data_IF_637107338983
#
_entry.id   IF_637107338983
#
_cell.length_a   1.000
_cell.length_b   1.000
_cell.length_c   1.000
_cell.angle_alpha   90.00
_cell.angle_beta   90.00
_cell.angle_gamma   90.00
#
_symmetry.space_group_name_H-M   'P 1'
#
loop_
_entity.id
_entity.type
_entity.pdbx_description
1 polymer ?
#
# COMPACT_ATOMS: atom_id res chain seq x y z
N UNK A 1 2.09 11.78 -13.44
CA UNK A 1 1.12 11.45 -12.91
C UNK A 1 -0.40 11.00 -12.96
N UNK A 2 -0.89 10.54 -12.31
CA UNK A 2 -2.27 9.80 -12.24
C UNK A 2 -3.07 10.22 -11.10
N UNK A 3 -3.96 10.47 -11.85
CA UNK A 3 -5.37 10.91 -10.98
C UNK A 3 -6.55 10.92 -11.69
N UNK A 4 -7.94 10.46 -11.06
CA UNK A 4 -9.03 10.17 -11.77
C UNK A 4 -10.17 10.80 -11.77
N UNK A 5 -9.72 12.07 -10.81
CA UNK A 5 -10.70 13.60 -11.26
C UNK A 5 -10.10 14.60 -12.20
N UNK A 6 -10.72 14.86 -13.06
CA UNK A 6 -10.36 15.26 -14.22
C UNK A 6 -9.98 16.95 -13.65
N UNK A 7 -11.18 17.36 -12.72
CA UNK A 7 -10.41 18.35 -12.50
C UNK A 7 -9.12 18.78 -11.82
N UNK A 8 -8.45 18.28 -11.13
CA UNK A 8 -7.25 18.44 -10.57
C UNK A 8 -6.18 18.17 -11.64
N UNK A 9 -6.52 17.34 -12.99
CA UNK A 9 -5.52 17.09 -14.00
C UNK A 9 -5.50 18.30 -14.54
N UNK A 10 -6.50 18.52 -15.44
CA UNK A 10 -6.46 20.19 -15.64
C UNK A 10 -5.68 21.34 -15.00
N UNK A 11 -6.36 21.31 -13.70
CA UNK A 11 -5.15 22.20 -12.81
C UNK A 11 -3.74 22.33 -12.92
N UNK A 12 -3.11 20.61 -12.79
CA UNK A 12 -2.14 20.30 -12.54
C UNK A 12 -1.54 20.84 -14.41
N UNK A 13 -2.11 20.57 -15.61
CA UNK A 13 -1.94 21.20 -16.54
C UNK A 13 -1.59 22.44 -16.85
N UNK A 14 -2.47 23.26 -16.48
CA UNK A 14 -1.92 24.59 -16.91
C UNK A 14 -1.09 25.49 -15.75
N UNK A 15 -0.80 24.60 -14.70
CA UNK A 15 0.12 24.75 -13.43
C UNK A 15 2.22 23.93 -13.92
N UNK A 16 1.80 22.88 -15.40
CA UNK A 16 2.70 22.72 -15.69
C UNK A 16 3.24 22.23 -17.08
N UNK A 17 2.10 23.55 -17.46
CA UNK A 17 2.34 23.90 -19.00
C UNK A 17 3.73 23.57 -19.79
N UNK A 18 4.79 24.52 -19.36
CA UNK A 18 5.81 24.86 -19.61
C UNK A 18 6.67 23.57 -20.00
N UNK A 19 6.49 22.22 -18.83
CA UNK A 19 7.44 21.04 -18.70
C UNK A 19 6.74 20.25 -19.28
N UNK A 20 8.22 19.43 -20.39
CA UNK A 20 8.16 18.95 -21.16
C UNK A 20 8.38 16.76 -21.01
N UNK A 21 9.11 17.42 -19.40
CA UNK A 21 9.23 16.28 -18.32
C UNK A 21 8.05 15.65 -17.87
N UNK A 22 6.99 16.35 -17.87
CA UNK A 22 5.67 16.02 -17.25
C UNK A 22 4.61 15.36 -18.23
N UNK A 23 4.42 14.03 -17.49
CA UNK A 23 3.14 13.25 -18.37
C UNK A 23 2.15 13.35 -17.27
N UNK A 24 0.51 13.22 -17.34
CA UNK A 24 -0.42 13.65 -16.36
C UNK A 24 -1.56 12.87 -17.64
N UNK A 25 -1.95 12.03 -16.45
CA UNK A 25 -2.62 10.62 -16.79
C UNK A 25 -4.34 10.98 -16.47
N UNK A 26 -5.53 11.22 -16.88
CA UNK A 26 -6.52 10.85 -15.87
C UNK A 26 -7.48 9.17 -16.02
N UNK A 27 -7.54 9.09 -15.14
CA UNK A 27 -8.00 7.83 -14.94
C UNK A 27 -7.40 6.62 -13.76
N UNK A 28 -8.00 5.63 -13.81
CA UNK A 28 -7.87 4.88 -12.88
C UNK A 28 -5.94 4.27 -12.42
N UNK A 29 -5.69 4.86 -11.48
CA UNK A 29 -4.05 4.39 -11.48
C UNK A 29 -4.01 2.90 -11.96
N UNK A 30 -4.76 2.16 -11.56
CA UNK A 30 -4.17 0.65 -11.43
C UNK A 30 -4.42 0.52 -13.27
N UNK A 31 -5.30 0.64 -14.14
CA UNK A 31 -5.38 0.32 -15.35
C UNK A 31 -4.03 1.28 -15.64
N UNK A 32 -3.94 2.02 -15.40
CA UNK A 32 -2.77 3.30 -16.04
C UNK A 32 -1.37 2.58 -16.17
N UNK A 33 -1.34 2.64 -14.47
CA UNK A 33 0.31 1.23 -14.44
C UNK A 33 0.31 0.23 -14.62
N UNK A 34 -0.73 -0.31 -15.31
CA UNK A 34 -0.86 -1.95 -15.75
C UNK A 34 -1.04 -1.72 -16.93
N UNK A 35 -1.11 -0.87 -17.97
CA UNK A 35 -1.27 -1.08 -19.61
C UNK A 35 -0.86 -0.22 -19.65
N UNK A 36 0.26 1.01 -19.39
CA UNK A 36 1.00 2.01 -20.00
C UNK A 36 2.27 2.34 -19.52
N UNK A 37 2.38 2.72 -18.20
CA UNK A 37 3.16 2.63 -17.50
C UNK A 37 4.71 1.34 -17.41
N UNK A 38 3.95 0.24 -17.08
CA UNK A 38 4.52 -0.55 -16.47
C UNK A 38 5.29 -1.41 -18.34
N UNK A 39 4.30 -1.57 -19.07
CA UNK A 39 5.18 -1.95 -20.52
C UNK A 39 6.33 -0.90 -21.21
N UNK A 40 6.06 0.28 -20.53
CA UNK A 40 7.39 1.26 -21.21
C UNK A 40 8.75 0.78 -20.22
N UNK A 41 8.67 0.46 -19.13
CA UNK A 41 9.58 0.03 -17.93
C UNK A 41 9.92 -0.84 -18.30
N UNK A 42 9.35 -2.04 -19.16
CA UNK A 42 9.64 -3.28 -19.29
C UNK A 42 10.60 -3.51 -20.62
N UNK A 43 9.94 -2.28 -21.60
CA UNK A 43 10.56 -2.57 -23.19
C UNK A 43 12.05 -2.42 -22.59
N UNK A 44 12.80 -1.25 -22.33
CA UNK A 44 13.80 -1.21 -22.03
C UNK A 44 14.72 -1.43 -20.32
N UNK A 45 15.66 -1.72 -20.82
CA UNK A 45 16.45 -2.61 -19.82
C UNK A 45 17.43 -1.49 -18.57
N UNK A 46 17.30 -0.07 -19.16
CA UNK A 46 17.76 0.93 -18.57
C UNK A 46 16.85 1.64 -17.95
N UNK A 47 15.60 1.87 -18.15
CA UNK A 47 14.58 1.82 -17.55
C UNK A 47 14.69 1.40 -15.90
N UNK A 48 14.89 2.66 -15.19
CA UNK A 48 13.84 2.86 -13.36
C UNK A 48 13.07 3.52 -13.04
N UNK A 49 12.04 2.79 -12.08
CA UNK A 49 11.10 3.96 -11.80
C UNK A 49 11.07 3.66 -10.40
N UNK A 50 10.53 5.14 -9.39
CA UNK A 50 10.17 5.10 -8.30
C UNK A 50 8.55 5.52 -8.70
N UNK A 51 7.61 4.78 -7.82
CA UNK A 51 6.39 4.73 -7.86
C UNK A 51 6.32 5.34 -6.56
N UNK A 52 5.13 6.27 -6.86
CA UNK A 52 4.64 6.86 -5.21
C UNK A 52 3.17 6.51 -5.24
N UNK A 53 2.84 5.53 -4.84
CA UNK A 53 1.53 5.50 -4.50
C UNK A 53 0.81 5.85 -3.06
N UNK A 54 -0.09 6.46 -3.22
CA UNK A 54 -0.87 7.14 -2.48
C UNK A 54 -2.07 7.15 -2.64
N UNK A 55 -3.21 6.12 -2.26
CA UNK A 55 -3.97 5.72 -2.53
C UNK A 55 -5.19 5.89 -1.84
N UNK A 56 -6.56 7.15 -1.82
CA UNK A 56 -7.48 7.11 -1.34
C UNK A 56 -8.16 6.02 -0.40
N UNK A 57 -8.19 5.41 0.63
CA UNK A 57 -8.24 4.19 1.27
C UNK A 57 -7.68 2.64 0.23
N UNK A 58 -8.39 1.77 0.25
CA UNK A 58 -8.43 0.32 -0.49
C UNK A 58 -8.63 0.55 -2.12
N UNK A 59 -8.11 1.39 -2.89
CA UNK A 59 -8.16 1.41 -4.06
C UNK A 59 -6.75 0.98 -5.18
N UNK A 60 -5.78 0.69 -4.72
CA UNK A 60 -5.16 0.28 -5.42
C UNK A 60 -5.49 -1.32 -5.32
N UNK A 61 -4.39 -2.11 -6.62
CA UNK A 61 -5.05 -3.63 -6.93
C UNK A 61 -3.56 -4.50 -6.75
N UNK A 62 -3.53 -5.51 -5.64
CA UNK A 62 -2.26 -6.18 -5.73
C UNK A 62 -1.39 -6.63 -6.99
N UNK A 63 -1.98 -6.55 -8.04
CA UNK A 63 -1.43 -7.11 -9.18
C UNK A 63 -0.27 -6.15 -9.90
N UNK A 64 -1.05 -4.52 -9.24
CA UNK A 64 0.37 -3.45 -9.43
C UNK A 64 1.25 -3.61 -8.66
N UNK A 65 1.27 -4.18 -7.60
CA UNK A 65 2.80 -4.15 -6.39
C UNK A 65 3.12 -5.10 -6.98
N UNK A 66 2.28 -6.74 -7.26
CA UNK A 66 3.10 -7.83 -7.93
C UNK A 66 4.01 -7.56 -9.01
N UNK A 67 3.33 -7.36 -9.55
CA UNK A 67 4.25 -7.01 -11.39
C UNK A 67 5.47 -5.82 -10.98
N UNK A 68 5.19 -4.59 -10.21
CA UNK A 68 6.06 -3.86 -9.60
C UNK A 68 7.20 -4.36 -9.37
N UNK A 69 6.82 -5.40 -8.29
CA UNK A 69 8.02 -6.16 -7.59
C UNK A 69 8.67 -7.07 -8.84
N UNK A 70 7.58 -7.34 -9.57
CA UNK A 70 8.50 -8.72 -10.53
C UNK A 70 9.09 -8.16 -12.13
N UNK A 71 8.75 -6.70 -11.75
CA UNK A 71 9.43 -6.07 -12.79
C UNK A 71 11.33 -6.00 -12.68
N UNK A 72 11.87 -5.93 -11.34
CA UNK A 72 12.75 -6.24 -10.40
C UNK A 72 13.08 -4.48 -11.16
N UNK A 73 12.48 -3.71 -11.32
CA UNK A 73 13.18 -2.20 -11.84
C UNK A 73 12.35 -1.10 -11.29
N UNK A 74 11.40 -1.35 -10.57
CA UNK A 74 10.21 -0.22 -9.65
C UNK A 74 10.72 -0.73 -8.13
N UNK A 75 11.42 1.00 -7.71
CA UNK A 75 10.77 1.08 -6.51
C UNK A 75 9.64 2.02 -6.31
N UNK A 76 9.20 1.46 -4.66
CA UNK A 76 7.63 1.97 -4.42
C UNK A 76 7.42 2.50 -3.15
N UNK A 77 6.94 3.51 -3.00
CA UNK A 77 6.68 4.33 -1.70
C UNK A 77 4.95 3.93 -1.71
N UNK A 78 4.50 3.13 -0.42
CA UNK A 78 2.94 2.89 -0.47
C UNK A 78 2.50 3.24 0.83
N UNK A 79 1.60 4.65 0.88
CA UNK A 79 0.70 4.40 1.81
C UNK A 79 -0.81 3.76 2.23
N UNK A 80 0.06 2.66 2.77
CA UNK A 80 -0.90 1.31 3.28
C UNK A 80 -1.97 2.43 4.76
N UNK A 81 -3.05 1.83 3.82
CA UNK A 81 -4.21 2.94 4.73
C UNK A 81 -4.72 2.68 6.10
N UNK A 82 -4.02 2.17 6.82
CA UNK A 82 -4.82 1.01 8.21
C UNK A 82 -6.17 2.13 8.78
N UNK A 83 -5.97 3.03 9.08
CA UNK A 83 -7.36 4.35 9.53
C UNK A 83 -8.38 3.26 8.36
N UNK A 84 -8.64 3.75 7.26
CA UNK A 84 -9.35 3.28 6.34
C UNK A 84 -10.08 1.13 6.58
N UNK A 85 -8.74 0.58 6.62
CA UNK A 85 -9.12 -0.73 6.72
C UNK A 85 -9.71 -0.98 8.30
N UNK A 86 -9.08 -0.10 9.08
CA UNK A 86 -9.77 -0.34 10.44
C UNK A 86 -11.78 -0.17 10.46
N UNK A 87 -12.04 0.85 9.92
CA UNK A 87 -13.42 1.48 9.35
C UNK A 87 -13.99 0.79 9.01
N UNK A 88 -13.70 0.09 7.84
CA UNK A 88 -14.36 0.00 6.69
C UNK A 88 -14.51 -1.86 6.72
N UNK A 89 -13.31 -2.45 6.99
CA UNK A 89 -13.08 -3.98 6.71
C UNK A 89 -12.70 -4.95 8.08
N UNK A 90 -11.67 -4.11 9.17
CA UNK A 90 -11.73 -4.92 9.86
C UNK A 90 -12.11 -4.74 11.16
N UNK A 91 -13.65 -5.14 11.66
CA UNK A 91 -14.22 -5.32 12.89
C UNK A 91 -13.90 -6.34 13.81
N UNK A 92 -14.63 -5.70 14.80
CA UNK A 92 -14.33 -6.74 16.08
C UNK A 92 -15.68 -7.46 15.36
N UNK A 93 -16.48 -7.66 14.92
CA UNK A 93 -17.60 -8.43 14.23
C UNK A 93 -17.76 -8.36 13.01
N UNK A 94 -16.67 -9.19 12.22
CA UNK A 94 -16.15 -9.71 10.48
C UNK A 94 -17.59 -9.93 9.99
N UNK A 95 -18.39 -11.01 10.62
CA UNK A 95 -19.83 -10.78 9.49
C UNK A 95 -20.69 -9.82 9.52
N UNK A 96 -20.32 -8.93 10.34
CA UNK A 96 -21.14 -7.17 10.26
C UNK A 96 -20.76 -6.04 8.38
N UNK A 97 -19.45 -7.03 8.04
CA UNK A 97 -18.76 -6.16 6.96
C UNK A 97 -19.38 -6.44 5.73
N UNK A 98 -19.84 -5.90 5.13
CA UNK A 98 -20.00 -5.85 3.65
C UNK A 98 -19.44 -6.66 2.96
N UNK A 99 -20.38 -7.11 1.53
CA UNK A 99 -19.20 -8.18 1.10
C UNK A 99 -18.50 -7.23 -0.29
N UNK A 100 -18.72 -6.10 -0.18
CA UNK A 100 -17.70 -5.26 -0.73
C UNK A 100 -16.51 -4.39 -0.19
N UNK A 101 -16.63 -4.30 1.13
CA UNK A 101 -15.32 -4.16 1.63
C UNK A 101 -14.65 -5.00 2.06
N UNK A 102 -15.09 -6.20 1.92
CA UNK A 102 -14.33 -7.16 1.84
C UNK A 102 -13.40 -7.76 0.82
N UNK A 103 -13.99 -7.79 -0.48
CA UNK A 103 -13.77 -7.48 -1.34
C UNK A 103 -12.44 -6.37 -1.99
N UNK A 104 -12.98 -5.16 -1.93
CA UNK A 104 -12.11 -4.42 -1.46
C UNK A 104 -10.56 -4.68 -1.13
N UNK A 105 -10.71 -5.31 0.56
CA UNK A 105 -9.62 -6.06 1.25
C UNK A 105 -8.81 -6.87 0.04
N UNK A 106 -9.27 -7.86 -0.53
CA UNK A 106 -9.13 -9.08 -0.97
C UNK A 106 -8.27 -8.56 -2.44
N UNK A 107 -9.08 -7.38 -3.03
CA UNK A 107 -8.09 -7.09 -3.68
C UNK A 107 -7.15 -6.03 -3.46
N UNK A 108 -6.92 -5.67 -2.78
CA UNK A 108 -5.57 -4.78 -2.16
C UNK A 108 -4.48 -5.26 -1.44
N UNK A 109 -4.71 -6.92 -0.99
CA UNK A 109 -4.24 -8.35 -0.40
C UNK A 109 -3.49 -9.10 -1.42
N UNK A 110 -4.65 -9.10 -2.11
CA UNK A 110 -4.21 -10.41 -3.45
C UNK A 110 -5.29 -11.18 -3.03
N UNK A 111 -5.52 -12.15 -2.27
CA UNK A 111 -6.19 -13.11 -2.11
C UNK A 111 -7.05 -13.10 -0.18
N UNK A 112 -7.60 -14.34 -0.26
CA UNK A 112 -8.59 -14.23 1.29
C UNK A 112 -7.25 -14.31 2.38
N UNK A 113 -6.45 -14.44 2.29
CA UNK A 113 -5.34 -14.37 3.55
C UNK A 113 -5.19 -13.73 4.78
N UNK A 114 -5.79 -12.71 4.08
CA UNK A 114 -5.88 -11.24 5.09
C UNK A 114 -6.69 -12.05 6.11
N UNK A 115 -8.00 -12.20 5.65
CA UNK A 115 -8.90 -12.91 7.03
C UNK A 115 -8.52 -13.93 7.98
N UNK A 116 -6.97 -14.68 8.03
CA UNK A 116 -6.42 -15.35 9.27
C UNK A 116 -5.46 -14.61 9.27
N UNK A 117 -4.77 -13.60 9.11
CA UNK A 117 -3.68 -12.76 9.35
C UNK A 117 -4.80 -11.71 10.60
N UNK A 118 -5.62 -11.14 10.53
CA UNK A 118 -6.68 -10.10 10.48
C UNK A 118 -7.10 -10.68 12.13
N UNK A 119 -7.47 -11.99 12.06
CA UNK A 119 -8.36 -12.53 13.20
C UNK A 119 -8.10 -13.81 13.56
N UNK A 120 -7.66 -13.98 14.91
CA UNK A 120 -7.34 -15.31 15.29
C UNK A 120 -8.60 -15.91 16.08
N UNK A 121 -8.34 -17.27 15.88
CA UNK A 121 -9.62 -17.94 16.75
C UNK A 121 -8.93 -17.73 18.33
N UNK A 122 -10.05 -17.56 19.02
CA UNK A 122 -10.18 -17.90 20.59
C UNK A 122 -10.22 -19.77 20.76
N UNK A 123 -9.58 -20.35 21.93
CA UNK A 123 -10.45 -21.07 22.84
C UNK A 123 -11.67 -20.67 22.81
N UNK A 124 -13.18 -21.58 22.46
CA UNK A 124 -13.98 -21.34 23.54
C UNK A 124 -14.28 -21.10 24.63
N UNK A 125 -14.20 -19.95 25.35
CA UNK A 125 -14.55 -19.21 26.60
C UNK A 125 -16.24 -19.85 27.16
N UNK A 126 -16.76 -19.89 28.02
CA UNK A 126 -17.95 -20.17 28.80
C UNK A 126 -18.87 -18.82 28.52
N UNK A 127 -18.57 -17.74 28.33
CA UNK A 127 -19.00 -16.63 28.54
C UNK A 127 -18.90 -15.67 27.29
N UNK A 128 -18.44 -16.27 26.48
CA UNK A 128 -17.66 -14.77 25.54
C UNK A 128 -18.12 -15.93 23.93
N UNK A 129 -18.94 -15.66 23.30
CA UNK A 129 -19.18 -16.14 22.20
C UNK A 129 -19.01 -15.76 20.68
N UNK A 130 -17.76 -15.07 20.84
CA UNK A 130 -17.06 -14.67 19.90
C UNK A 130 -16.34 -15.90 19.63
N UNK A 131 -15.71 -16.19 18.27
CA UNK A 131 -15.31 -17.09 17.86
C UNK A 131 -14.05 -16.94 17.22
N UNK A 132 -13.78 -15.48 17.24
CA UNK A 132 -12.69 -14.78 16.59
C UNK A 132 -12.37 -13.72 17.53
N UNK A 133 -11.29 -13.20 17.46
CA UNK A 133 -10.05 -12.27 17.90
C UNK A 133 -9.81 -11.48 16.91
N UNK A 134 -10.13 -9.73 16.81
CA UNK A 134 -9.51 -8.86 15.80
C UNK A 134 -7.88 -8.77 16.32
N UNK A 135 -6.77 -9.10 14.76
CA UNK A 135 -5.39 -8.57 15.90
C UNK A 135 -5.18 -7.51 14.85
N UNK A 136 -3.94 -6.94 16.03
CA UNK A 136 -3.53 -5.73 16.20
C UNK A 136 -2.87 -5.15 14.72
N UNK A 137 -3.08 -4.19 14.75
CA UNK A 137 -2.66 -3.00 13.05
C UNK A 137 -1.01 -3.72 12.58
N UNK A 138 0.04 -3.92 13.64
CA UNK A 138 1.05 -3.95 13.56
C UNK A 138 1.42 -5.75 13.33
N UNK A 139 0.66 -6.34 13.55
CA UNK A 139 0.24 -7.83 12.87
C UNK A 139 -0.04 -7.83 11.31
N UNK A 140 -0.86 -7.26 11.09
CA UNK A 140 -1.41 -6.85 9.59
C UNK A 140 -0.53 -6.20 9.15
N UNK A 141 0.28 -5.21 8.83
CA UNK A 141 1.40 -4.67 8.77
C UNK A 141 2.60 -5.30 8.87
N UNK A 142 2.91 -6.40 9.51
CA UNK A 142 4.14 -7.58 9.53
C UNK A 142 3.69 -8.37 8.22
N UNK A 143 2.31 -8.86 8.42
CA UNK A 143 2.17 -9.84 7.23
C UNK A 143 1.95 -9.19 5.88
N UNK A 144 1.39 -8.09 5.46
CA UNK A 144 1.88 -7.18 4.08
C UNK A 144 3.17 -7.44 3.74
N UNK A 145 3.93 -6.48 4.99
CA UNK A 145 5.08 -6.58 4.73
C UNK A 145 6.13 -7.95 4.04
N UNK A 146 5.80 -9.15 4.86
CA UNK A 146 6.01 -9.93 4.20
C UNK A 146 5.81 -10.48 2.97
N UNK A 147 4.30 -10.62 2.45
CA UNK A 147 4.00 -10.88 0.76
C UNK A 147 4.41 -9.75 0.31
N UNK A 148 4.88 -8.45 0.67
CA UNK A 148 5.85 -7.74 -0.25
C UNK A 148 6.96 -8.58 -1.04
N UNK A 149 7.43 -9.26 0.39
CA UNK A 149 8.88 -9.79 0.01
C UNK A 149 8.65 -11.34 -0.84
N UNK A 150 7.78 -11.74 -0.28
CA UNK A 150 7.63 -13.31 -0.53
C UNK A 150 6.59 -13.68 -1.98
N UNK A 151 5.85 -12.63 -2.13
CA UNK A 151 4.96 -12.78 -3.16
C UNK A 151 5.23 -11.75 -4.34
N UNK A 152 4.89 -10.96 -4.16
CA UNK A 152 5.58 -9.46 -5.08
C UNK A 152 7.20 -9.67 -5.03
N UNK A 153 8.17 -10.14 -4.94
CA UNK A 153 9.19 -10.65 -5.04
C UNK A 153 10.53 -9.22 -4.50
N UNK A 154 9.76 -8.29 -4.03
CA UNK A 154 10.79 -7.14 -3.81
C UNK A 154 11.79 -7.83 -2.30
N UNK A 155 12.72 -7.62 -2.62
CA UNK A 155 14.36 -8.20 -2.09
C UNK A 155 14.23 -7.48 -0.59
N UNK A 156 14.57 -5.74 -0.83
CA UNK A 156 14.49 -5.10 0.51
C UNK A 156 12.65 -4.74 0.83
N UNK A 157 12.17 -4.76 1.94
CA UNK A 157 10.73 -4.25 2.10
C UNK A 157 11.66 -3.80 3.73
N UNK A 158 12.37 -2.22 4.38
CA UNK A 158 12.58 -1.88 5.47
C UNK A 158 11.09 -1.81 6.26
N UNK A 159 10.98 -1.81 8.31
CA UNK A 159 10.48 -2.09 8.65
C UNK A 159 9.86 -0.29 8.31
N UNK A 160 8.13 -0.61 8.59
CA UNK A 160 7.50 0.90 7.68
C UNK A 160 6.88 1.84 9.04
N UNK A 161 6.79 3.21 8.49
CA UNK A 161 6.58 3.79 9.78
C UNK A 161 5.54 4.27 9.67
N UNK A 162 4.98 4.16 11.08
CA UNK A 162 3.31 4.65 11.04
C UNK A 162 3.07 6.22 10.84
N UNK A 163 2.45 6.52 10.25
CA UNK A 163 1.99 8.04 10.26
C UNK A 163 0.73 8.03 10.93
N UNK A 164 0.91 9.53 11.69
CA UNK A 164 -0.13 9.31 13.15
C UNK A 164 -0.79 10.60 12.52
N UNK A 165 -1.92 11.28 13.17
CA UNK A 165 -2.25 12.66 12.90
C UNK A 165 -1.45 13.10 14.17
N UNK A 166 -2.30 14.83 14.81
CA UNK A 166 -2.40 15.26 16.24
C UNK A 166 -2.78 14.36 17.19
N UNK A 167 -3.61 13.57 17.25
CA UNK A 167 -4.58 12.97 18.21
C UNK A 167 -3.80 11.78 18.70
N UNK A 168 -2.64 11.39 17.67
CA UNK A 168 -1.59 9.96 18.04
C UNK A 168 -2.49 8.82 17.20
N UNK A 169 -3.43 9.02 16.68
CA UNK A 169 -3.43 7.76 15.83
C UNK A 169 -2.95 7.87 14.48
N UNK A 170 -2.93 6.18 14.11
CA UNK A 170 -2.25 6.00 13.47
C UNK A 170 -3.24 5.78 11.99
N UNK A 171 -2.80 6.78 10.56
CA UNK A 171 -3.87 6.68 9.66
C UNK A 171 -3.30 5.89 8.65
N UNK A 172 -1.66 5.37 8.40
CA UNK A 172 -1.58 5.38 7.25
C UNK A 172 0.35 4.80 7.45
N UNK A 173 0.35 3.35 7.42
CA UNK A 173 2.42 3.06 7.47
C UNK A 173 2.53 3.61 5.88
N UNK A 174 3.57 3.97 6.13
CA UNK A 174 4.33 4.09 4.79
C UNK A 174 5.29 3.18 4.75
N UNK A 175 4.81 2.13 3.64
CA UNK A 175 6.17 0.69 3.10
C UNK A 175 7.26 1.87 1.98
N UNK A 176 8.30 1.30 1.80
CA UNK A 176 8.98 1.41 0.67
C UNK A 176 9.22 -0.17 0.43
N UNK A 177 9.42 -0.36 -0.75
CA UNK A 177 9.84 -1.57 -1.22
C UNK A 177 10.45 -1.31 -2.69
N UNK A 178 12.21 -2.51 -2.43
CA UNK A 178 12.72 -2.14 -3.60
C UNK A 178 13.61 -3.15 -4.10
N UNK A 179 14.37 -3.06 -4.91
CA UNK A 179 15.47 -4.67 -5.52
C UNK A 179 16.96 -4.10 -4.74
N UNK A 180 17.09 -3.44 -4.46
CA UNK A 180 18.56 -2.51 -3.93
C UNK A 180 18.62 -2.05 -2.69
N UNK A 181 19.60 -2.85 -1.75
CA UNK A 181 20.25 -2.64 -0.89
C UNK A 181 20.43 -0.77 -0.52
N UNK A 182 21.10 -0.41 -1.39
CA UNK A 182 21.40 1.07 -1.17
C UNK A 182 20.46 1.81 -1.01
N UNK A 183 18.76 2.00 -1.79
CA UNK A 183 17.92 2.04 -1.78
C UNK A 183 17.49 1.75 -0.41
N UNK A 184 17.30 0.73 0.00
CA UNK A 184 16.97 0.13 1.43
C UNK A 184 17.81 1.00 2.46
N UNK A 185 18.95 0.95 2.26
CA UNK A 185 20.07 1.67 3.24
C UNK A 185 19.92 3.31 3.53
N UNK A 186 19.17 3.84 2.22
CA UNK A 186 18.88 5.70 2.32
C UNK A 186 18.11 5.98 2.80
N UNK A 187 16.64 4.72 2.92
CA UNK A 187 15.31 4.88 3.15
C UNK A 187 15.30 4.60 5.03
N UNK A 188 16.30 3.80 5.40
CA UNK A 188 16.26 3.28 6.40
C UNK A 188 16.60 4.33 7.37
N UNK A 189 17.74 5.21 7.05
CA UNK A 189 18.68 6.67 7.40
C UNK A 189 17.60 7.65 7.69
N UNK A 190 16.45 7.70 6.67
CA UNK A 190 15.37 8.98 6.37
C UNK A 190 14.66 8.44 7.57
N UNK A 191 14.39 7.11 7.78
CA UNK A 191 13.37 6.38 8.55
C UNK A 191 13.39 6.97 9.96
N UNK A 192 14.83 6.47 10.45
CA UNK A 192 15.31 6.54 11.65
C UNK A 192 15.52 8.30 12.00
N UNK A 193 15.95 9.16 10.96
CA UNK A 193 15.56 10.39 11.42
C UNK A 193 14.25 11.05 11.63
N UNK A 194 13.45 10.66 10.98
CA UNK A 194 11.70 10.52 11.47
C UNK A 194 11.28 9.86 12.27
N UNK A 195 11.82 8.88 13.31
CA UNK A 195 11.12 8.34 13.96
C UNK A 195 11.96 9.37 15.55
N UNK A 196 13.31 9.69 15.46
CA UNK A 196 13.98 10.24 16.35
C UNK A 196 12.97 11.66 16.62
N UNK A 197 12.62 12.15 15.85
CA UNK A 197 11.70 14.15 15.96
C UNK A 197 10.91 13.67 16.46
N UNK A 198 10.00 12.66 16.51
CA UNK A 198 8.44 12.47 17.24
C UNK A 198 8.95 11.61 18.44
N UNK A 199 9.88 11.07 19.02
CA UNK A 199 9.95 10.65 20.24
C UNK A 199 10.62 11.92 20.99
#
# INVERSE_FOLDING_TARGET
MIDIAVDKIDQLKDLLDDRENVHLYNGDCNIILMNTIFPIIEKDATYRALCLLDPYGLHYKWTVLERAGKTKRVDMFLNFPVMDINRNVLWRNPEGVSLSQKQRMTDSWGDDSWKEVAYSKKPPDIFNYREVEKESNETVVAAFRKRLQEIAEFQFVPEPIPMRNNQGATIYYLFFASQKEVAKKIVEDIYNKYRNRNA
#
